data_IF_149279705336
#
_entry.id   IF_149279705336
#
_cell.length_a   1.000
_cell.length_b   1.000
_cell.length_c   1.000
_cell.angle_alpha   90.00
_cell.angle_beta   90.00
_cell.angle_gamma   90.00
#
_symmetry.space_group_name_H-M   'P 1'
#
loop_
_entity.id
_entity.type
_entity.pdbx_description
1 polymer ?
#
# COMPACT_ATOMS: atom_id res chain seq x y z
N UNK A 1 -7.60 5.62 -16.34
CA UNK A 1 -5.98 6.42 -15.82
C UNK A 1 -5.59 6.21 -14.36
N UNK A 2 -6.20 6.05 -13.35
CA UNK A 2 -4.26 5.02 -13.58
C UNK A 2 -3.43 6.14 -12.46
N UNK A 3 -3.84 6.11 -11.25
CA UNK A 3 -3.44 7.06 -10.27
C UNK A 3 -2.20 6.77 -9.85
N UNK A 4 -1.55 5.31 -9.98
CA UNK A 4 -0.28 4.77 -9.42
C UNK A 4 0.63 4.17 -10.50
N UNK A 5 1.58 4.02 -10.70
CA UNK A 5 2.60 3.42 -11.97
C UNK A 5 3.72 2.74 -10.75
N UNK A 6 4.03 1.48 -10.95
CA UNK A 6 4.91 1.29 -10.40
C UNK A 6 6.18 0.00 -11.54
N UNK A 7 6.97 0.90 -11.20
CA UNK A 7 8.13 -0.35 -12.47
C UNK A 7 9.06 -1.15 -11.39
N UNK A 8 9.01 -2.25 -11.41
CA UNK A 8 9.76 -3.49 -10.45
C UNK A 8 11.15 -3.36 -10.31
N UNK A 9 11.49 -3.30 -12.22
CA UNK A 9 12.70 -3.48 -12.99
C UNK A 9 13.59 -1.84 -12.53
N UNK A 10 13.54 -0.65 -12.58
CA UNK A 10 13.60 0.29 -12.18
C UNK A 10 13.30 0.90 -10.77
N UNK A 11 12.72 0.03 -10.18
CA UNK A 11 12.39 0.29 -8.78
C UNK A 11 11.57 2.00 -8.68
N UNK A 12 10.97 2.40 -9.73
CA UNK A 12 10.66 3.56 -10.04
C UNK A 12 8.95 3.46 -9.50
N UNK A 13 8.08 4.45 -8.73
CA UNK A 13 6.83 5.17 -8.70
C UNK A 13 6.36 6.16 -9.43
N UNK A 14 5.75 6.49 -10.33
CA UNK A 14 4.98 7.37 -10.79
C UNK A 14 3.23 7.60 -10.34
N UNK A 15 2.95 8.59 -9.89
CA UNK A 15 1.35 8.93 -9.76
C UNK A 15 1.60 10.56 -10.48
N UNK A 16 0.18 10.05 -11.34
CA UNK A 16 -0.43 10.78 -12.48
C UNK A 16 1.04 11.03 -12.99
N UNK A 17 1.89 10.62 -13.66
CA UNK A 17 2.92 10.50 -14.33
C UNK A 17 4.33 11.09 -13.82
N UNK A 18 4.16 11.75 -12.35
CA UNK A 18 4.74 12.90 -11.32
C UNK A 18 5.50 11.54 -10.69
N UNK A 19 6.82 11.43 -10.43
CA UNK A 19 7.58 10.77 -9.88
C UNK A 19 7.67 10.96 -8.37
N UNK A 20 7.37 9.41 -7.36
CA UNK A 20 7.70 9.41 -6.03
C UNK A 20 8.73 8.99 -5.73
N UNK A 21 9.52 9.82 -5.35
CA UNK A 21 10.34 9.36 -4.26
C UNK A 21 9.91 8.44 -3.09
N UNK A 22 10.16 6.99 -3.22
CA UNK A 22 10.25 6.12 -2.27
C UNK A 22 11.56 5.47 -1.67
N UNK A 23 11.70 5.70 -0.54
CA UNK A 23 12.69 4.30 0.00
C UNK A 23 12.93 3.19 -0.48
N UNK A 24 13.76 2.30 -0.50
CA UNK A 24 13.65 0.54 -0.75
C UNK A 24 12.60 0.05 0.34
N UNK A 25 12.43 0.53 1.62
CA UNK A 25 11.76 -0.18 2.31
C UNK A 25 10.00 0.14 1.88
N UNK A 26 9.63 1.46 1.71
CA UNK A 26 8.40 1.80 1.33
C UNK A 26 7.82 1.80 -0.51
N UNK A 27 8.80 1.26 -1.39
CA UNK A 27 8.51 0.80 -2.84
C UNK A 27 7.87 -0.42 -1.92
N UNK A 28 9.05 -1.58 -1.72
CA UNK A 28 8.75 -3.05 -1.26
C UNK A 28 7.68 -3.27 -0.57
N UNK A 29 6.93 -2.04 0.12
CA UNK A 29 5.59 -1.73 0.73
C UNK A 29 4.70 -1.59 -0.32
N UNK A 30 4.80 -0.87 -1.03
CA UNK A 30 3.84 -0.30 -1.76
C UNK A 30 3.68 -1.76 -2.86
N UNK A 31 4.54 -2.22 -3.51
CA UNK A 31 4.80 -3.45 -4.58
C UNK A 31 4.26 -4.82 -3.80
N UNK A 32 4.17 -5.47 -1.84
CA UNK A 32 3.90 -5.88 -2.14
C UNK A 32 2.33 -5.99 -1.86
N UNK A 33 1.57 -4.68 -1.69
CA UNK A 33 0.20 -4.50 -1.56
C UNK A 33 -0.43 -4.04 -2.71
N UNK A 34 0.08 -3.75 -3.70
CA UNK A 34 -0.02 -3.38 -5.34
C UNK A 34 0.00 -5.02 -6.15
N UNK A 35 1.11 -6.07 -5.73
CA UNK A 35 0.89 -7.14 -6.08
C UNK A 35 0.03 -7.81 -5.71
N UNK A 36 -0.85 -7.71 -5.14
CA UNK A 36 -1.87 -8.07 -4.26
C UNK A 36 -3.04 -7.38 -3.80
N UNK A 37 -2.72 -6.42 -5.19
CA UNK A 37 -4.30 -5.43 -5.16
C UNK A 37 -5.58 -6.10 -4.81
N UNK A 38 -6.29 -5.91 -4.01
CA UNK A 38 -7.74 -5.80 -3.79
C UNK A 38 -7.80 -6.94 -2.41
N UNK A 39 -7.15 -7.57 -2.30
CA UNK A 39 -6.78 -8.21 -1.09
C UNK A 39 -5.87 -8.18 0.05
N UNK A 40 -5.93 -8.29 1.38
CA UNK A 40 -5.48 -8.31 2.53
C UNK A 40 -4.31 -8.72 2.67
N UNK A 41 -3.34 -7.96 3.10
CA UNK A 41 -1.74 -8.65 3.50
C UNK A 41 -1.79 -8.20 4.81
N UNK A 42 -1.21 -9.03 5.61
CA UNK A 42 -1.37 -9.10 6.93
C UNK A 42 -0.05 -8.22 7.92
N UNK A 43 0.18 -7.75 8.68
CA UNK A 43 0.79 -6.89 8.82
C UNK A 43 2.70 -8.07 9.39
N UNK A 44 2.24 -9.68 9.46
CA UNK A 44 2.63 -10.47 9.51
C UNK A 44 3.96 -10.22 8.27
N UNK A 45 3.24 -10.48 7.54
CA UNK A 45 3.67 -10.97 5.91
C UNK A 45 4.25 -9.79 5.60
N UNK A 46 3.65 -8.17 5.75
CA UNK A 46 4.48 -7.13 5.44
C UNK A 46 6.04 -6.46 6.24
N UNK A 47 5.99 -7.11 7.24
CA UNK A 47 6.84 -7.03 7.93
C UNK A 47 8.23 -8.74 7.67
N UNK A 48 7.59 -9.18 7.48
CA UNK A 48 8.74 -10.63 6.93
C UNK A 48 8.98 -10.07 5.52
N UNK A 49 8.04 -9.80 4.69
CA UNK A 49 8.38 -9.52 2.91
C UNK A 49 9.40 -8.48 2.57
N UNK A 50 9.18 -7.10 3.46
CA UNK A 50 9.61 -5.77 3.43
C UNK A 50 10.73 -5.27 4.24
N UNK A 51 10.64 -5.84 5.49
CA UNK A 51 11.56 -5.35 6.69
C UNK A 51 12.66 -7.00 6.45
N UNK A 52 12.12 -8.01 6.20
CA UNK A 52 13.22 -9.35 6.35
C UNK A 52 13.43 -9.95 7.57
N UNK A 53 12.41 -9.26 8.73
CA UNK A 53 12.73 -9.44 9.69
C UNK A 53 11.12 -10.71 10.01
N UNK A 54 11.21 -11.09 11.44
CA UNK A 54 10.33 -11.63 12.42
C UNK A 54 9.42 -10.39 12.83
N UNK A 55 8.20 -10.30 12.50
CA UNK A 55 6.57 -10.06 13.42
C UNK A 55 7.16 -9.79 14.61
N UNK A 56 6.44 -8.63 15.18
CA UNK A 56 6.88 -8.80 16.94
C UNK A 56 4.96 -7.94 16.70
N UNK A 57 4.16 -8.41 18.03
CA UNK A 57 2.88 -8.05 18.09
C UNK A 57 2.78 -6.42 18.58
N UNK A 58 4.13 -6.08 18.77
CA UNK A 58 4.18 -4.16 19.12
C UNK A 58 4.93 -3.32 18.39
N UNK A 59 5.21 -4.10 16.93
CA UNK A 59 5.58 -3.95 15.73
C UNK A 59 5.23 -2.99 14.84
N UNK A 60 5.25 -1.84 15.51
CA UNK A 60 5.14 -0.55 14.52
C UNK A 60 5.64 -0.04 13.48
N UNK A 61 6.51 -0.76 12.33
CA UNK A 61 7.15 -0.15 12.08
C UNK A 61 6.45 -0.06 10.68
N UNK A 62 5.51 -1.27 10.17
CA UNK A 62 4.73 -1.61 8.76
C UNK A 62 3.94 0.17 9.06
N UNK A 63 3.10 0.54 10.07
CA UNK A 63 1.99 1.41 10.75
C UNK A 63 2.87 3.07 9.97
N UNK A 64 4.37 3.13 10.27
CA UNK A 64 4.69 3.93 10.31
C UNK A 64 5.51 4.56 8.95
N UNK A 65 5.43 3.00 7.79
CA UNK A 65 6.12 3.16 6.41
C UNK A 65 4.42 3.47 6.06
N UNK A 66 3.74 2.71 5.83
CA UNK A 66 2.12 3.23 5.81
C UNK A 66 2.33 4.49 5.62
N UNK A 67 2.10 5.46 6.71
CA UNK A 67 2.06 6.82 6.89
C UNK A 67 2.57 7.12 5.71
N UNK A 68 3.84 7.44 5.66
CA UNK A 68 4.99 7.76 4.79
C UNK A 68 4.38 7.34 3.24
N UNK A 69 4.68 6.48 2.89
CA UNK A 69 3.84 6.35 1.68
C UNK A 69 2.34 6.68 1.25
N UNK A 70 1.44 6.83 2.45
CA UNK A 70 0.12 7.50 1.74
C UNK A 70 0.57 9.14 2.04
N UNK A 71 0.97 9.53 2.70
CA UNK A 71 1.91 10.79 2.66
C UNK A 71 2.40 11.49 1.44
N UNK A 72 2.86 10.70 1.01
CA UNK A 72 3.80 10.84 -0.46
C UNK A 72 3.07 10.39 -2.24
N UNK A 73 2.72 9.94 -1.97
CA UNK A 73 1.05 9.40 -2.75
C UNK A 73 0.55 10.06 -3.00
N UNK A 74 0.11 11.49 -1.46
CA UNK A 74 -0.79 12.24 -1.03
C UNK A 74 -1.95 11.51 -0.98
N UNK A 75 -2.05 10.70 -0.61
CA UNK A 75 -3.35 10.19 -0.27
C UNK A 75 -3.85 10.95 1.33
N UNK A 76 -4.61 11.79 1.24
CA UNK A 76 -5.47 12.36 2.41
C UNK A 76 -6.41 11.69 3.21
N UNK A 77 -6.73 11.94 4.38
CA UNK A 77 -7.92 11.47 5.42
C UNK A 77 -9.25 12.09 4.01
N UNK A 78 -9.02 12.57 3.44
CA UNK A 78 -10.14 13.27 3.13
C UNK A 78 -10.31 12.78 1.30
N UNK A 79 -9.36 12.08 1.43
CA UNK A 79 -8.76 11.14 -0.26
C UNK A 79 -9.71 9.66 -0.70
N UNK A 80 -9.20 9.68 -2.06
CA UNK A 80 -9.69 8.14 -2.11
C UNK A 80 -8.27 7.18 -1.49
N UNK A 81 -8.46 6.71 -0.46
CA UNK A 81 -7.36 5.84 0.49
C UNK A 81 -6.84 5.20 -0.91
N UNK A 82 -6.11 4.96 -1.37
CA UNK A 82 -5.33 3.83 -2.24
C UNK A 82 -4.70 2.80 -1.38
N UNK A 83 -4.52 3.36 -0.06
CA UNK A 83 -4.44 1.78 0.93
C UNK A 83 -5.19 2.19 2.13
N UNK A 84 -5.71 1.04 2.38
CA UNK A 84 -6.90 0.93 3.37
C UNK A 84 -6.06 0.42 4.53
N UNK A 85 -6.70 0.23 5.65
CA UNK A 85 -6.46 -0.16 6.91
C UNK A 85 -7.67 -0.99 7.45
N UNK A 86 -6.87 -2.35 7.07
CA UNK A 86 -8.02 -3.22 8.05
C UNK A 86 -7.87 -3.41 9.26
N UNK A 87 -8.48 -2.90 10.36
CA UNK A 87 -8.33 -3.20 12.04
C UNK A 87 -8.22 -4.66 12.06
N UNK A 88 -7.31 -4.81 13.04
CA UNK A 88 -6.67 -6.15 13.59
C UNK A 88 -6.01 -7.47 12.64
N UNK A 89 -6.20 -6.57 11.40
CA UNK A 89 -5.25 -7.82 9.95
C UNK A 89 -4.28 -6.89 9.39
N UNK A 90 -3.95 -6.06 8.66
CA UNK A 90 -3.47 -5.84 8.12
C UNK A 90 -3.92 -4.36 7.11
N UNK A 91 -3.37 -4.58 5.93
CA UNK A 91 -3.64 -3.26 4.75
C UNK A 91 -4.03 -3.61 3.45
N UNK A 92 -4.63 -3.21 2.92
CA UNK A 92 -5.39 -3.69 1.28
C UNK A 92 -5.14 -2.44 0.12
N UNK A 93 -4.38 -2.55 -0.99
CA UNK A 93 -4.66 -1.88 -1.68
C UNK A 93 -5.82 -1.82 -2.96
N UNK A 94 -6.82 -0.65 -2.11
CA UNK A 94 -8.06 -0.05 -2.89
C UNK A 94 -7.72 0.63 -3.98
N UNK A 95 -7.91 -0.26 -5.55
CA UNK A 95 -7.69 -0.04 -6.69
C UNK A 95 -9.22 1.23 -6.85
N UNK A 96 -8.34 2.39 -7.24
CA UNK A 96 -9.36 3.95 -7.42
C UNK A 96 -9.91 2.99 -8.69
N UNK A 97 -11.57 2.70 -8.60
CA UNK A 97 -12.78 2.64 -9.66
C UNK A 97 -12.34 1.35 -9.81
N UNK A 98 -13.06 0.13 -9.68
CA UNK A 98 -14.51 0.01 -10.13
C UNK A 98 -15.51 -0.28 -9.16
N UNK A 99 -16.52 0.78 -9.20
CA UNK A 99 -17.74 0.85 -8.84
C UNK A 99 -18.40 -0.40 -9.61
N UNK A 100 -19.17 -1.46 -9.45
CA UNK A 100 -19.72 -2.24 -9.29
C UNK A 100 -19.49 -3.79 -8.75
N UNK A 101 -20.06 -3.77 -7.22
CA UNK A 101 -21.66 -4.70 -7.80
C UNK A 101 -22.66 -4.34 -6.38
N UNK A 102 -23.66 -3.68 -6.72
CA UNK A 102 -25.09 -4.20 -5.31
C UNK A 102 -24.71 -5.88 -5.20
N UNK A 103 -26.02 -6.09 -4.24
CA UNK A 103 -26.94 -7.31 -3.87
C UNK A 103 -25.92 -7.42 -2.20
N UNK A 104 -26.46 -6.64 -1.23
CA UNK A 104 -28.05 -7.12 -0.89
C UNK A 104 -28.57 -8.10 -1.05
N UNK A 105 -28.51 -9.36 -0.13
CA UNK A 105 -29.34 -10.25 -0.14
C UNK A 105 -30.02 -10.95 0.91
#
# INVERSE_FOLDING_TARGET
MGDIELDPATRTVLRDGTPVDLTSVEFNLLYALLRDAGRVVTREHLVDTVLSRKFSPFDRSIDMHVSKVRKKLGDSESGPDHIKTVRGVGYIFAHPREHARSEDQ
#
